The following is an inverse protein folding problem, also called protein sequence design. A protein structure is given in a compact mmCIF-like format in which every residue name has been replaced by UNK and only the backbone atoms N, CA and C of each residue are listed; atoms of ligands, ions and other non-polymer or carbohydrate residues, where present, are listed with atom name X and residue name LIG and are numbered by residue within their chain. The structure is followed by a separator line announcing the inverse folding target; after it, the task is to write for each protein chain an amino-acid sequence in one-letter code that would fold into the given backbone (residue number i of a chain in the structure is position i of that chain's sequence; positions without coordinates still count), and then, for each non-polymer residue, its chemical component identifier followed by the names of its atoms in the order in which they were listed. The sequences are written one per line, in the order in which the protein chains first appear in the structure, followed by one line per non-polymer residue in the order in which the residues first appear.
data_IF_819815385006
#
_entry.id   IF_819815385006
#
_cell.length_a   1.000
_cell.length_b   1.000
_cell.length_c   1.000
_cell.angle_alpha   90.00
_cell.angle_beta   90.00
_cell.angle_gamma   90.00
#
_symmetry.space_group_name_H-M   'P 1'
#
loop_
_entity.id
_entity.type
_entity.pdbx_description
1 polymer ?
#
# COMPACT_ATOMS: atom_id res chain seq x y z
N UNK A 1 59.42 -4.82 19.11
CA UNK A 1 58.93 -4.91 17.89
C UNK A 1 58.19 -6.38 18.08
N UNK A 2 56.00 -6.71 18.61
CA UNK A 2 55.05 -6.08 18.01
C UNK A 2 54.17 -6.03 18.86
N UNK A 3 53.79 -5.46 19.02
CA UNK A 3 52.15 -5.41 20.19
C UNK A 3 51.33 -6.47 19.35
N UNK A 4 50.46 -7.03 19.69
CA UNK A 4 49.49 -7.78 19.29
C UNK A 4 48.34 -6.84 19.24
N UNK A 5 47.65 -5.99 18.04
CA UNK A 5 46.56 -5.50 17.98
C UNK A 5 45.42 -6.45 18.13
N UNK A 6 44.71 -5.80 19.57
CA UNK A 6 42.98 -6.22 19.46
C UNK A 6 42.39 -5.77 18.67
N UNK A 7 41.72 -6.41 17.50
CA UNK A 7 40.44 -5.28 16.32
C UNK A 7 39.50 -5.88 15.89
N UNK A 8 38.43 -5.65 16.42
CA UNK A 8 36.89 -6.20 16.25
C UNK A 8 36.85 -6.59 15.33
N UNK A 9 35.65 -7.78 15.24
CA UNK A 9 35.07 -7.88 14.26
C UNK A 9 34.16 -7.02 13.90
N UNK A 10 34.65 -6.71 12.47
CA UNK A 10 32.89 -5.76 11.96
C UNK A 10 31.90 -6.47 10.74
N UNK A 11 30.78 -7.53 11.70
CA UNK A 11 29.68 -7.76 10.98
C UNK A 11 28.87 -6.59 10.89
N UNK A 12 28.79 -6.11 9.57
CA UNK A 12 28.14 -4.64 8.91
C UNK A 12 26.79 -6.06 8.26
N UNK A 13 26.13 -6.27 9.22
CA UNK A 13 24.38 -7.09 9.14
C UNK A 13 24.18 -5.64 8.30
N UNK A 14 23.79 -5.63 7.17
CA UNK A 14 22.94 -4.62 6.24
C UNK A 14 21.86 -4.77 6.53
N UNK A 15 20.77 -4.41 7.85
CA UNK A 15 19.58 -4.06 7.98
C UNK A 15 18.71 -3.47 6.77
N UNK A 16 18.63 -3.95 5.66
CA UNK A 16 17.36 -3.11 5.02
C UNK A 16 16.15 -2.59 5.72
N UNK A 17 16.23 -1.62 6.19
CA UNK A 17 15.22 -0.90 6.33
C UNK A 17 13.87 -1.59 6.08
N UNK A 18 13.37 -2.19 6.40
CA UNK A 18 11.49 -3.05 6.41
C UNK A 18 11.15 -1.66 7.25
N UNK A 19 10.89 -0.42 7.25
CA UNK A 19 10.12 0.30 7.97
C UNK A 19 9.27 -0.75 8.36
N UNK A 20 8.74 -0.72 9.56
CA UNK A 20 7.12 -1.60 9.64
C UNK A 20 6.20 -1.03 8.94
N UNK A 21 5.69 -1.74 8.52
CA UNK A 21 4.28 -1.31 7.22
C UNK A 21 3.69 0.46 8.44
N UNK A 22 4.19 1.53 8.45
CA UNK A 22 3.33 2.80 9.43
C UNK A 22 1.51 2.11 9.58
N UNK A 23 1.31 1.49 10.20
CA UNK A 23 0.22 0.37 10.97
C UNK A 23 -0.88 1.05 9.80
N UNK A 24 -0.38 0.50 8.90
CA UNK A 24 -2.11 0.74 7.73
C UNK A 24 -3.16 0.10 7.84
N UNK A 25 -3.59 1.50 8.07
CA UNK A 25 -5.15 1.14 8.42
C UNK A 25 -6.09 1.17 7.52
N UNK A 26 -6.54 -0.35 7.64
CA UNK A 26 -7.18 -1.54 6.41
C UNK A 26 -8.33 -0.85 6.98
N UNK A 27 -8.94 -0.52 8.53
CA UNK A 27 -10.46 -0.64 8.74
C UNK A 27 -11.10 0.58 8.00
N UNK A 28 -10.49 1.65 7.43
CA UNK A 28 -11.44 2.53 6.43
C UNK A 28 -11.86 1.83 5.21
N UNK A 29 -10.58 1.20 4.47
CA UNK A 29 -10.82 0.22 3.18
C UNK A 29 -11.99 -1.10 3.66
N UNK A 30 -12.24 -1.48 4.42
CA UNK A 30 -13.34 -2.54 5.07
C UNK A 30 -14.35 -2.30 5.57
N UNK A 31 -14.45 -0.82 6.02
CA UNK A 31 -15.57 0.17 6.32
C UNK A 31 -16.36 0.78 4.53
N UNK A 32 -15.99 0.51 3.73
CA UNK A 32 -16.17 0.68 2.38
C UNK A 32 -17.21 -0.14 1.97
N UNK A 33 -16.60 -2.16 2.35
CA UNK A 33 -17.52 -3.37 2.24
C UNK A 33 -19.42 -2.48 2.60
N UNK A 34 -19.47 -2.03 3.65
CA UNK A 34 -20.69 -1.88 4.14
C UNK A 34 -21.17 -0.77 2.88
N UNK A 35 -20.39 -0.06 2.10
CA UNK A 35 -21.26 1.30 1.42
C UNK A 35 -21.04 0.43 -0.02
N UNK A 36 -20.43 -0.78 -0.37
CA UNK A 36 -20.27 -1.27 -1.55
C UNK A 36 -20.06 -2.96 -1.64
N UNK A 37 -21.90 -3.40 -1.13
CA UNK A 37 -21.92 -4.65 -0.93
C UNK A 37 -21.44 -6.09 -1.94
N UNK A 38 -21.04 -5.35 -3.20
CA UNK A 38 -20.66 -6.20 -4.03
C UNK A 38 -19.27 -6.25 -4.43
N UNK A 39 -18.25 -5.73 -3.55
CA UNK A 39 -16.93 -6.04 -3.40
C UNK A 39 -16.46 -6.41 -2.28
N UNK A 40 -15.88 -7.66 -2.87
CA UNK A 40 -15.48 -8.28 -1.42
C UNK A 40 -14.03 -7.29 -0.61
N UNK A 41 -13.96 -7.65 1.15
CA UNK A 41 -13.02 -7.07 1.81
C UNK A 41 -11.37 -7.58 0.75
N UNK A 42 -11.33 -8.78 0.42
CA UNK A 42 -10.11 -8.90 -0.29
C UNK A 42 -10.23 -8.15 -1.96
N UNK A 43 -11.11 -8.04 -2.48
CA UNK A 43 -10.92 -7.23 -3.82
C UNK A 43 -10.41 -5.09 -3.14
N UNK A 44 -11.17 -4.85 -2.21
CA UNK A 44 -10.88 -3.68 -1.10
C UNK A 44 -9.42 -3.52 -0.77
N UNK A 45 -9.30 -4.32 -0.37
CA UNK A 45 -7.58 -4.41 0.32
C UNK A 45 -6.68 -4.60 -0.51
N UNK A 46 -6.74 -5.37 -1.82
CA UNK A 46 -5.99 -5.55 -2.88
C UNK A 46 -5.81 -4.33 -3.89
N UNK A 47 -7.20 -3.35 -4.36
CA UNK A 47 -6.92 -2.84 -4.59
C UNK A 47 -6.19 -1.49 -4.02
N UNK A 48 -6.43 -1.18 -2.67
CA UNK A 48 -6.26 -0.37 -1.78
C UNK A 48 -4.49 0.00 -1.48
N UNK A 49 -4.10 -1.48 -1.48
CA UNK A 49 -2.40 -2.21 -1.61
C UNK A 49 -1.86 -1.47 -2.92
N UNK A 50 -2.74 -1.88 -4.12
CA UNK A 50 -2.18 -1.68 -5.29
C UNK A 50 -2.01 -0.05 -5.57
N UNK A 51 -2.75 0.75 -5.37
CA UNK A 51 -3.28 2.21 -5.66
C UNK A 51 -1.89 2.37 -4.82
N UNK A 52 -1.84 2.41 -3.22
CA UNK A 52 -0.91 2.81 -2.66
C UNK A 52 0.60 2.57 -3.00
N UNK A 53 0.88 1.47 -3.75
CA UNK A 53 1.96 1.11 -4.49
C UNK A 53 2.60 1.87 -5.53
N UNK A 54 1.68 1.97 -6.10
CA UNK A 54 1.24 3.10 -7.22
C UNK A 54 1.33 4.78 -7.29
N UNK A 55 0.98 5.15 -6.18
CA UNK A 55 1.07 6.18 -5.61
C UNK A 55 2.74 6.56 -5.33
N UNK A 56 3.16 5.59 -4.13
CA UNK A 56 4.57 5.59 -3.74
C UNK A 56 5.47 5.67 -4.96
N UNK A 57 5.42 4.79 -5.92
CA UNK A 57 5.89 4.61 -7.19
C UNK A 57 6.25 6.09 -8.27
N UNK A 58 5.49 7.09 -7.53
CA UNK A 58 5.17 8.13 -8.31
C UNK A 58 4.06 8.37 -9.51
N UNK A 59 3.22 7.78 -9.46
CA UNK A 59 2.11 7.14 -10.34
C UNK A 59 0.70 8.11 -9.72
N UNK A 60 0.18 9.30 -10.67
CA UNK A 60 -0.77 10.17 -10.15
C UNK A 60 -1.82 9.84 -9.65
N UNK A 61 -2.83 10.14 -9.17
CA UNK A 61 -3.62 9.88 -8.58
C UNK A 61 -5.19 9.79 -9.90
N UNK A 62 -4.56 10.25 -10.74
CA UNK A 62 -5.21 10.76 -12.07
C UNK A 62 -5.30 9.17 -13.12
N UNK A 63 -3.81 8.62 -13.21
CA UNK A 63 -4.16 7.15 -13.25
C UNK A 63 -4.06 6.11 -12.89
N UNK A 64 -3.87 5.90 -11.30
CA UNK A 64 -4.38 4.98 -10.45
C UNK A 64 -5.80 4.90 -10.67
N UNK A 65 -7.08 5.72 -10.21
CA UNK A 65 -7.65 5.97 -10.35
C UNK A 65 -8.57 4.99 -11.59
N UNK A 66 -8.36 5.26 -12.90
CA UNK A 66 -9.16 4.46 -13.54
C UNK A 66 -8.66 2.94 -14.10
N UNK A 67 -7.37 2.58 -13.98
CA UNK A 67 -6.80 1.28 -13.43
C UNK A 67 -7.56 0.89 -12.33
N UNK A 68 -7.60 1.19 -11.12
CA UNK A 68 -8.97 0.06 -10.22
C UNK A 68 -10.24 0.67 -10.58
N UNK A 69 -10.61 1.25 -11.22
CA UNK A 69 -11.75 1.00 -12.21
C UNK A 69 -11.71 -0.26 -13.14
N UNK A 70 -10.96 0.03 -14.00
CA UNK A 70 -10.71 -1.56 -14.66
C UNK A 70 -10.59 -2.60 -14.40
N UNK A 71 -10.29 -2.79 -13.05
CA UNK A 71 -9.56 -4.23 -11.91
C UNK A 71 -11.04 -4.83 -11.41
N UNK A 72 -11.88 -3.24 -11.38
CA UNK A 72 -13.41 -3.86 -10.55
C UNK A 72 -14.11 -4.14 -11.17
N UNK A 73 -14.27 -3.26 -13.04
CA UNK A 73 -15.02 -3.59 -13.85
C UNK A 73 -15.43 -5.12 -14.02
N UNK A 74 -15.58 -6.25 -13.39
CA UNK A 74 -16.60 -7.11 -13.30
C UNK A 74 -17.17 -7.47 -12.33
N UNK A 75 -16.25 -6.61 -11.15
CA UNK A 75 -17.34 -6.74 -10.05
C UNK A 75 -18.45 -5.31 -10.24
N UNK A 76 -18.29 -4.14 -11.29
CA UNK A 76 -19.48 -3.33 -11.47
C UNK A 76 -19.30 -2.24 -10.77
N UNK A 77 -18.10 -1.90 -10.34
CA UNK A 77 -17.49 -0.90 -9.68
C UNK A 77 -17.98 0.68 -10.61
N UNK A 78 -18.09 1.28 -10.19
CA UNK A 78 -18.03 2.75 -11.04
C UNK A 78 -16.93 3.69 -10.70
N UNK A 79 -16.91 4.56 -11.26
CA UNK A 79 -15.26 5.07 -11.26
C UNK A 79 -15.36 5.74 -10.03
N UNK A 80 -16.73 6.44 -9.44
CA UNK A 80 -16.67 6.78 -7.85
C UNK A 80 -15.96 6.32 -7.10
N UNK A 81 -16.25 5.00 -6.92
CA UNK A 81 -16.40 3.60 -5.76
C UNK A 81 -14.62 3.69 -5.94
N UNK A 82 -13.98 3.67 -7.42
CA UNK A 82 -12.33 3.64 -7.48
C UNK A 82 -11.60 4.54 -6.88
N UNK A 83 -12.48 6.05 -7.22
CA UNK A 83 -11.65 6.89 -6.61
C UNK A 83 -11.83 6.97 -4.77
N UNK A 84 -13.01 6.70 -4.22
CA UNK A 84 -13.10 6.55 -3.31
C UNK A 84 -12.02 5.45 -2.82
N UNK A 85 -11.96 4.33 -3.16
CA UNK A 85 -10.80 3.07 -2.53
C UNK A 85 -9.45 3.81 -2.53
N UNK A 86 -9.25 4.73 -3.50
CA UNK A 86 -7.86 5.05 -3.93
C UNK A 86 -7.43 6.17 -3.37
N UNK A 87 -8.44 6.90 -2.87
CA UNK A 87 -8.48 8.30 -1.67
C UNK A 87 -8.51 8.00 -0.25
N UNK A 88 -9.31 6.90 -0.12
CA UNK A 88 -9.31 6.32 1.35
C UNK A 88 -7.63 5.43 1.30
N UNK A 89 -6.84 4.50 0.40
CA UNK A 89 -6.27 4.20 0.29
C UNK A 89 -4.92 4.89 1.09
N UNK A 90 -4.12 6.18 -0.16
CA UNK A 90 -3.83 6.79 0.00
C UNK A 90 -3.67 7.55 1.68
N UNK A 91 -4.52 7.91 1.82
CA UNK A 91 -4.81 8.58 3.11
C UNK A 91 -4.61 8.03 4.42
N UNK A 92 -5.03 6.84 4.34
CA UNK A 92 -4.59 5.70 5.78
C UNK A 92 -3.80 4.64 5.33
N UNK A 93 -3.31 4.30 4.58
CA UNK A 93 -2.03 3.59 4.29
C UNK A 93 -1.41 4.18 4.08
N UNK A 94 -1.00 5.29 4.53
CA UNK A 94 0.43 6.15 4.15
C UNK A 94 1.09 6.28 3.35
N UNK A 95 0.22 6.55 1.80
CA UNK A 95 1.22 6.74 0.91
C UNK A 95 0.93 8.46 0.27
#
# INVERSE_FOLDING_TARGET
MVRPFLASIVAAAAALGLAPPAAANEGPLLELQSQFAFLTADQLLREGYWACRAARSGIGSSDIVPMVQQHLKYSGASLAVANKIVSTAIVHLDC
#
